data_IF_904738851484
#
_entry.id   IF_904738851484
#
_cell.length_a   1.000
_cell.length_b   1.000
_cell.length_c   1.000
_cell.angle_alpha   90.00
_cell.angle_beta   90.00
_cell.angle_gamma   90.00
#
_symmetry.space_group_name_H-M   'P 1'
#
loop_
_entity.id
_entity.type
_entity.pdbx_description
1 polymer ?
#
# COMPACT_ATOMS: atom_id res chain seq x y z
N UNK A 1 -0.50 0.42 -47.88
CA UNK A 1 -1.11 0.14 -46.76
C UNK A 1 -1.85 -0.83 -47.43
N UNK A 2 -1.93 -2.15 -46.57
CA UNK A 2 -2.86 -3.28 -46.90
C UNK A 2 -4.76 -2.70 -47.00
N UNK A 3 -5.47 -3.07 -47.56
CA UNK A 3 -7.01 -3.06 -47.54
C UNK A 3 -7.54 -3.97 -45.65
N UNK A 4 -6.75 -4.81 -46.02
CA UNK A 4 -7.11 -5.66 -44.43
C UNK A 4 -6.79 -4.89 -43.21
N UNK A 5 -5.07 -3.99 -43.16
CA UNK A 5 -5.01 -3.32 -42.34
C UNK A 5 -5.88 -1.82 -41.89
N UNK A 6 -6.50 -1.31 -43.52
CA UNK A 6 -7.92 -0.43 -43.07
C UNK A 6 -8.79 -0.73 -42.23
N UNK A 7 -9.35 -1.69 -42.58
CA UNK A 7 -10.66 -2.47 -41.69
C UNK A 7 -9.81 -2.82 -40.49
N UNK A 8 -9.33 -3.30 -39.76
CA UNK A 8 -8.78 -3.92 -38.61
C UNK A 8 -8.72 -2.37 -37.60
N UNK A 9 -8.30 -1.16 -38.29
CA UNK A 9 -8.02 -0.18 -38.28
C UNK A 9 -9.33 0.76 -37.82
N UNK A 10 -10.45 0.17 -38.31
CA UNK A 10 -11.60 0.58 -38.66
C UNK A 10 -12.74 0.39 -37.24
N UNK A 11 -12.27 -0.90 -37.61
CA UNK A 11 -13.10 -1.96 -36.65
C UNK A 11 -12.25 -1.18 -34.78
N UNK A 12 -11.26 -1.41 -34.55
CA UNK A 12 -10.55 -0.73 -33.43
C UNK A 12 -11.34 0.71 -32.93
N UNK A 13 -11.23 1.40 -34.33
CA UNK A 13 -11.65 2.65 -33.70
C UNK A 13 -13.07 2.64 -33.70
N UNK A 14 -13.91 2.24 -34.02
CA UNK A 14 -15.35 1.51 -33.94
C UNK A 14 -15.25 0.97 -32.38
N UNK A 15 -14.85 -0.08 -31.83
CA UNK A 15 -14.85 -0.57 -30.41
C UNK A 15 -14.39 0.38 -29.70
N UNK A 16 -13.39 1.48 -29.98
CA UNK A 16 -12.92 2.39 -28.81
C UNK A 16 -14.10 3.06 -28.88
N UNK A 17 -14.68 4.05 -29.68
CA UNK A 17 -15.61 4.55 -30.06
C UNK A 17 -17.08 4.23 -29.04
N UNK A 18 -16.93 3.01 -29.57
CA UNK A 18 -18.38 1.90 -28.37
C UNK A 18 -18.18 1.97 -27.05
N UNK A 19 -17.05 1.67 -26.64
CA UNK A 19 -16.52 1.57 -25.10
C UNK A 19 -16.46 3.28 -24.68
N UNK A 20 -15.93 4.26 -25.26
CA UNK A 20 -16.09 5.81 -24.90
C UNK A 20 -17.70 6.14 -24.66
N UNK A 21 -18.39 5.98 -25.54
CA UNK A 21 -19.78 6.06 -25.32
C UNK A 21 -20.65 5.38 -24.06
N UNK A 22 -19.84 3.95 -24.39
CA UNK A 22 -20.88 3.14 -22.76
C UNK A 22 -19.95 3.81 -21.48
N UNK A 23 -18.79 4.56 -21.64
CA UNK A 23 -18.26 4.74 -19.94
C UNK A 23 -18.62 6.15 -19.65
N UNK A 24 -18.78 7.06 -21.09
CA UNK A 24 -19.74 8.53 -21.08
C UNK A 24 -21.47 8.25 -20.50
N UNK A 25 -22.19 7.08 -20.59
CA UNK A 25 -23.19 7.08 -20.91
C UNK A 25 -24.02 6.13 -18.89
N UNK A 26 -22.29 5.67 -18.33
CA UNK A 26 -22.24 4.95 -16.87
C UNK A 26 -22.47 6.14 -15.85
N UNK A 27 -23.99 6.16 -15.07
CA UNK A 27 -23.51 7.49 -13.98
C UNK A 27 -22.41 7.01 -13.15
N UNK A 28 -21.81 8.33 -13.00
CA UNK A 28 -19.87 8.41 -12.12
C UNK A 28 -20.92 7.92 -11.01
N UNK A 29 -20.21 6.83 -10.54
CA UNK A 29 -20.05 6.04 -9.50
C UNK A 29 -20.09 7.14 -8.06
N UNK A 30 -20.69 6.65 -6.80
CA UNK A 30 -21.78 7.44 -5.50
C UNK A 30 -20.30 7.55 -4.84
N UNK A 31 -19.56 8.75 -4.49
CA UNK A 31 -18.28 9.11 -3.95
C UNK A 31 -18.51 9.17 -2.40
N UNK A 32 -18.09 8.00 -1.56
CA UNK A 32 -17.93 7.99 0.03
C UNK A 32 -16.80 8.27 0.90
N UNK A 33 -16.35 8.98 -0.06
CA UNK A 33 -15.13 9.85 0.55
C UNK A 33 -15.89 10.45 1.65
N UNK A 34 -15.44 10.90 2.99
CA UNK A 34 -16.03 11.91 3.82
C UNK A 34 -15.06 12.61 3.80
N UNK A 35 -15.56 13.53 3.33
CA UNK A 35 -14.86 14.96 3.23
C UNK A 35 -15.68 16.01 3.86
N UNK A 36 -16.75 15.76 4.76
CA UNK A 36 -17.60 17.21 5.22
C UNK A 36 -17.72 18.12 4.77
N UNK A 37 -17.68 18.46 3.54
CA UNK A 37 -17.77 19.66 2.62
C UNK A 37 -19.39 19.78 2.78
N UNK A 38 -19.44 21.51 3.06
CA UNK A 38 -20.44 22.20 3.49
C UNK A 38 -21.52 22.15 1.48
N UNK A 39 -20.76 21.94 0.89
CA UNK A 39 -21.32 22.34 -0.89
C UNK A 39 -21.41 20.48 -1.45
N UNK A 40 -20.74 20.08 -1.09
CA UNK A 40 -21.03 18.32 -2.00
C UNK A 40 -22.47 17.77 -1.44
N UNK A 41 -22.57 17.42 -2.16
CA UNK A 41 -23.91 16.58 -2.15
C UNK A 41 -24.17 14.78 -2.26
N UNK A 42 -22.48 14.43 -1.53
CA UNK A 42 -22.09 13.00 -1.51
C UNK A 42 -22.25 12.66 -0.15
N UNK A 43 -22.82 11.38 -0.12
CA UNK A 43 -23.46 10.70 1.28
C UNK A 43 -22.57 11.42 2.54
N UNK A 44 -21.62 11.55 2.45
CA UNK A 44 -20.58 11.90 3.52
C UNK A 44 -20.27 12.88 3.96
N UNK A 45 -21.15 13.75 3.38
CA UNK A 45 -20.75 15.60 3.19
C UNK A 45 -21.71 15.78 4.28
N UNK A 46 -21.72 17.21 3.87
CA UNK A 46 -22.22 18.28 5.59
C UNK A 46 -23.79 19.08 4.72
N UNK A 47 -24.18 18.66 3.14
CA UNK A 47 -25.29 19.69 2.40
C UNK A 47 -26.29 19.96 3.11
N UNK A 48 -27.03 18.79 3.54
CA UNK A 48 -28.13 18.51 4.21
C UNK A 48 -28.19 19.27 5.57
N UNK A 49 -27.20 19.16 6.09
CA UNK A 49 -27.21 19.59 7.67
C UNK A 49 -26.83 21.29 7.63
N UNK A 50 -25.92 21.36 6.44
CA UNK A 50 -25.74 22.67 6.34
C UNK A 50 -27.36 23.93 5.88
N UNK A 51 -27.69 23.33 5.59
CA UNK A 51 -29.35 23.91 5.18
C UNK A 51 -30.26 24.01 6.37
N UNK A 52 -29.92 22.81 7.35
CA UNK A 52 -31.17 22.33 8.10
C UNK A 52 -30.41 23.63 9.51
N UNK A 53 -28.90 23.76 9.73
CA UNK A 53 -28.72 24.42 10.86
C UNK A 53 -29.47 25.36 11.49
N UNK A 54 -29.52 26.28 10.53
CA UNK A 54 -30.24 27.15 10.63
C UNK A 54 -31.22 27.85 11.15
N UNK A 55 -32.30 26.79 11.13
CA UNK A 55 -33.38 26.64 11.73
C UNK A 55 -33.29 25.92 13.31
N UNK A 56 -31.94 25.51 13.97
CA UNK A 56 -32.32 24.94 15.01
C UNK A 56 -30.95 26.06 15.62
N UNK A 57 -30.23 27.04 15.16
CA UNK A 57 -29.15 27.65 15.53
C UNK A 57 -30.46 29.15 15.24
N UNK A 58 -30.44 30.16 16.15
CA UNK A 58 -30.89 31.43 15.64
C UNK A 58 -30.41 31.90 14.72
N UNK A 59 -30.75 32.93 13.77
CA UNK A 59 -31.10 33.77 13.04
C UNK A 59 -29.89 34.65 13.25
N UNK A 60 -28.64 34.73 12.68
CA UNK A 60 -27.59 35.51 12.39
C UNK A 60 -26.31 35.44 13.91
N UNK A 61 -26.84 34.06 14.55
CA UNK A 61 -25.88 34.08 15.67
C UNK A 61 -24.79 32.60 15.35
N UNK A 62 -25.03 32.36 13.73
CA UNK A 62 -23.81 31.05 13.35
C UNK A 62 -23.32 32.12 12.46
N UNK A 63 -21.96 32.12 12.35
CA UNK A 63 -21.20 32.03 11.30
C UNK A 63 -20.33 31.16 11.05
N UNK A 64 -20.22 30.99 9.56
CA UNK A 64 -19.21 30.01 9.07
C UNK A 64 -18.23 30.32 9.11
N UNK A 65 -16.88 29.98 9.30
CA UNK A 65 -15.53 30.52 9.02
C UNK A 65 -14.52 29.58 8.15
N UNK A 66 -13.70 29.53 6.76
CA UNK A 66 -12.77 28.68 6.27
C UNK A 66 -11.85 28.92 6.51
N UNK A 67 -11.27 30.14 7.57
CA UNK A 67 -10.26 30.59 8.34
C UNK A 67 -9.99 29.32 9.47
N UNK A 68 -8.22 29.23 9.56
CA UNK A 68 -8.60 28.43 11.11
C UNK A 68 -8.72 28.50 12.02
N UNK A 69 -9.05 27.77 13.56
CA UNK A 69 -9.44 28.61 14.65
C UNK A 69 -8.40 29.56 15.29
N UNK A 70 -6.91 29.23 15.10
CA UNK A 70 -5.83 30.48 15.38
C UNK A 70 -6.20 31.34 14.99
N UNK A 71 -6.11 31.89 13.63
CA UNK A 71 -6.37 32.47 12.30
C UNK A 71 -7.47 33.64 13.02
N UNK A 72 -8.74 32.83 13.26
CA UNK A 72 -10.19 33.67 13.95
C UNK A 72 -9.97 33.86 15.10
N UNK A 73 -9.25 33.76 16.22
CA UNK A 73 -8.85 33.86 17.62
C UNK A 73 -8.02 34.95 17.38
N UNK A 74 -6.78 35.01 17.02
CA UNK A 74 -6.08 36.34 16.99
C UNK A 74 -6.69 37.35 16.50
N UNK A 75 -8.03 37.14 15.84
CA UNK A 75 -8.72 38.63 15.06
C UNK A 75 -9.26 39.06 15.86
N UNK A 76 -10.10 37.95 17.13
CA UNK A 76 -11.39 38.44 17.49
C UNK A 76 -10.97 37.83 18.96
N UNK A 77 -11.61 38.89 19.93
CA UNK A 77 -11.42 38.45 21.04
C UNK A 77 -12.65 38.18 21.72
N UNK A 78 -13.97 37.96 20.90
CA UNK A 78 -14.86 37.47 21.66
C UNK A 78 -15.02 36.45 22.29
N UNK A 79 -15.99 36.09 23.16
CA UNK A 79 -16.90 34.69 23.84
C UNK A 79 -17.18 34.43 22.82
N UNK A 80 -17.38 33.06 22.42
CA UNK A 80 -18.06 32.26 21.55
C UNK A 80 -17.96 30.65 21.68
N UNK A 81 -19.03 29.94 20.79
CA UNK A 81 -19.43 28.68 21.16
C UNK A 81 -18.26 28.27 19.55
N UNK A 82 -17.49 27.64 20.14
CA UNK A 82 -16.86 26.91 18.89
C UNK A 82 -17.44 25.51 18.26
N UNK A 83 -17.42 25.60 16.96
CA UNK A 83 -18.25 24.69 16.42
C UNK A 83 -17.28 23.94 15.04
N UNK A 84 -16.80 22.37 15.39
CA UNK A 84 -16.16 21.39 14.67
C UNK A 84 -16.97 20.66 14.18
N UNK A 85 -17.07 19.90 12.97
CA UNK A 85 -17.50 18.88 12.80
C UNK A 85 -16.76 18.42 11.62
N UNK A 86 -15.99 17.33 11.90
CA UNK A 86 -15.07 16.87 10.55
C UNK A 86 -14.92 15.01 10.88
N UNK A 87 -14.49 14.64 9.94
CA UNK A 87 -14.02 13.23 10.26
C UNK A 87 -12.78 12.95 11.22
N UNK A 88 -11.43 14.20 10.89
CA UNK A 88 -10.39 14.27 11.83
C UNK A 88 -10.14 15.63 12.23
N UNK A 89 -9.99 15.76 13.44
CA UNK A 89 -10.06 17.11 14.46
C UNK A 89 -8.68 17.88 14.09
N UNK A 90 -7.66 17.06 13.53
CA UNK A 90 -6.07 17.47 14.13
C UNK A 90 -5.71 18.59 13.80
N UNK A 91 -6.45 19.40 12.71
CA UNK A 91 -5.87 20.71 12.39
C UNK A 91 -6.68 21.60 13.01
N UNK A 92 -7.95 21.57 13.87
CA UNK A 92 -8.54 22.53 14.62
C UNK A 92 -8.09 22.81 16.13
N UNK A 93 -7.18 21.99 16.95
CA UNK A 93 -7.33 21.87 17.92
C UNK A 93 -5.76 22.63 18.38
N UNK A 94 -5.11 23.58 18.61
CA UNK A 94 -4.12 24.02 19.11
C UNK A 94 -4.32 24.63 20.67
N UNK A 95 -3.35 24.73 21.09
CA UNK A 95 -3.22 25.53 22.96
C UNK A 95 -4.02 27.09 22.55
N UNK A 96 -4.35 27.66 21.42
CA UNK A 96 -5.06 29.02 21.76
C UNK A 96 -6.62 28.70 21.98
N UNK A 97 -6.76 27.75 20.90
CA UNK A 97 -8.40 27.04 21.07
C UNK A 97 -8.47 26.75 22.75
N UNK A 98 -8.03 26.22 23.19
CA UNK A 98 -7.75 25.53 24.77
C UNK A 98 -7.92 27.11 25.56
N UNK A 99 -6.82 27.92 25.18
CA UNK A 99 -7.06 28.76 26.51
C UNK A 99 -8.16 29.54 26.25
N UNK A 100 -9.01 30.08 24.52
CA UNK A 100 -10.22 30.64 24.88
C UNK A 100 -11.20 30.27 25.36
N UNK A 101 -11.14 28.96 25.66
CA UNK A 101 -12.16 27.35 26.30
C UNK A 101 -11.95 28.28 28.09
N UNK A 102 -10.40 28.33 28.15
CA UNK A 102 -10.51 28.77 29.58
C UNK A 102 -10.68 30.13 29.86
N UNK A 103 -10.51 30.93 29.15
CA UNK A 103 -11.38 31.77 29.24
C UNK A 103 -12.94 32.00 29.61
N UNK A 104 -13.54 31.55 28.56
CA UNK A 104 -14.87 31.21 28.93
C UNK A 104 -15.71 31.31 27.64
N UNK A 105 -15.35 30.65 26.80
CA UNK A 105 -15.76 30.24 25.30
C UNK A 105 -15.68 28.69 25.93
N UNK A 106 -16.94 28.16 24.45
CA UNK A 106 -17.10 26.64 24.65
C UNK A 106 -16.50 26.17 23.40
N UNK A 107 -16.24 24.82 23.50
CA UNK A 107 -15.61 24.24 22.42
C UNK A 107 -16.50 22.99 21.97
N UNK A 108 -17.11 22.77 21.19
CA UNK A 108 -18.28 21.77 20.42
C UNK A 108 -17.75 20.95 19.12
N UNK A 109 -17.32 19.74 19.54
CA UNK A 109 -16.15 19.32 18.87
C UNK A 109 -16.90 17.68 18.22
N UNK A 110 -17.27 17.24 17.36
CA UNK A 110 -17.41 16.08 16.60
C UNK A 110 -16.64 16.09 15.82
N UNK A 111 -15.83 14.75 15.83
CA UNK A 111 -14.74 13.90 15.61
C UNK A 111 -14.63 12.63 15.90
N UNK A 112 -14.31 11.64 14.76
CA UNK A 112 -13.80 10.59 15.10
C UNK A 112 -12.69 10.44 15.88
N UNK A 113 -12.06 11.06 14.98
CA UNK A 113 -10.28 11.03 15.65
C UNK A 113 -9.66 12.47 16.59
N UNK A 114 -9.28 12.79 17.12
CA UNK A 114 -8.83 13.96 17.87
C UNK A 114 -7.12 13.41 18.41
N UNK A 115 -6.18 14.76 18.11
CA UNK A 115 -4.72 14.71 18.32
C UNK A 115 -4.48 14.05 19.88
N UNK A 116 -3.34 13.31 19.50
CA UNK A 116 -3.01 12.77 20.85
C UNK A 116 -2.46 13.42 21.86
N UNK A 117 -2.07 14.37 22.02
CA UNK A 117 -1.73 15.83 22.72
C UNK A 117 -3.24 16.37 23.47
N UNK A 118 -3.64 16.46 22.56
CA UNK A 118 -5.53 17.10 23.63
C UNK A 118 -6.12 16.09 23.96
N UNK A 119 -5.71 14.74 23.72
CA UNK A 119 -6.52 13.79 24.90
C UNK A 119 -5.82 13.28 25.84
N UNK A 120 -4.86 13.53 25.57
CA UNK A 120 -3.93 13.79 26.90
C UNK A 120 -4.09 14.33 28.01
N UNK A 121 -4.05 15.52 27.29
CA UNK A 121 -3.99 16.92 27.87
C UNK A 121 -5.68 16.48 29.31
N UNK A 122 -6.73 16.24 28.38
CA UNK A 122 -8.58 15.66 29.03
C UNK A 122 -8.33 14.63 29.49
N UNK A 123 -7.59 13.63 29.85
CA UNK A 123 -7.04 12.63 30.07
C UNK A 123 -8.19 11.75 29.08
N UNK A 124 -8.55 11.56 28.39
CA UNK A 124 -9.20 10.51 27.54
C UNK A 124 -8.69 9.43 27.12
N UNK A 125 -9.15 8.56 27.29
CA UNK A 125 -8.84 7.05 25.83
C UNK A 125 -9.99 6.78 25.59
N UNK A 126 -9.92 6.35 24.17
CA UNK A 126 -10.82 5.47 23.53
C UNK A 126 -11.10 3.93 23.54
N UNK A 127 -12.37 3.53 23.76
CA UNK A 127 -12.35 2.20 23.56
C UNK A 127 -11.87 1.75 22.21
N UNK A 128 -10.78 0.36 22.08
CA UNK A 128 -10.31 -0.08 21.20
C UNK A 128 -11.42 -0.70 20.55
N UNK A 129 -11.89 -0.33 19.71
CA UNK A 129 -13.00 -1.30 18.52
C UNK A 129 -12.39 -2.48 18.36
N UNK A 130 -12.75 -3.84 18.52
CA UNK A 130 -12.14 -4.92 17.76
C UNK A 130 -12.01 -4.76 16.61
N UNK A 131 -10.87 -4.64 16.36
CA UNK A 131 -10.44 -4.90 14.69
C UNK A 131 -10.67 -5.79 13.80
N UNK A 132 -11.57 -6.89 14.56
CA UNK A 132 -11.63 -7.94 13.91
C UNK A 132 -13.45 -7.91 13.98
N UNK A 133 -14.60 -7.14 14.20
CA UNK A 133 -15.76 -6.39 13.78
C UNK A 133 -15.52 -5.76 12.42
N UNK A 134 -16.09 -6.55 11.47
CA UNK A 134 -16.05 -5.73 10.53
C UNK A 134 -17.73 -4.55 9.97
N UNK A 135 -17.62 -3.65 10.04
CA UNK A 135 -18.62 -2.51 9.73
C UNK A 135 -19.80 -3.23 9.06
N UNK A 136 -19.51 -4.08 7.80
CA UNK A 136 -19.84 -4.49 6.98
C UNK A 136 -21.16 -5.47 7.04
N UNK A 137 -20.99 -5.87 8.55
CA UNK A 137 -22.00 -6.81 9.19
C UNK A 137 -22.97 -6.01 10.11
N UNK A 138 -22.43 -4.74 10.40
CA UNK A 138 -23.47 -4.35 11.41
C UNK A 138 -24.67 -3.72 10.63
N UNK A 139 -25.65 -3.93 11.23
CA UNK A 139 -27.24 -3.06 10.49
C UNK A 139 -26.75 -1.37 11.13
N UNK A 140 -26.66 -1.42 12.39
CA UNK A 140 -26.93 -0.15 12.92
C UNK A 140 -26.74 -0.40 14.20
N UNK A 141 -26.02 0.59 14.20
CA UNK A 141 -25.29 1.42 16.26
C UNK A 141 -26.99 2.08 16.75
N UNK A 142 -26.83 1.49 18.42
CA UNK A 142 -27.54 2.24 19.18
C UNK A 142 -26.88 3.22 19.78
N UNK A 143 -27.76 4.52 19.50
CA UNK A 143 -27.58 5.56 20.02
C UNK A 143 -28.72 6.15 21.52
N UNK A 144 -28.11 6.77 22.37
CA UNK A 144 -28.87 7.27 23.73
C UNK A 144 -28.41 8.69 24.57
N UNK A 145 -29.02 8.94 24.69
CA UNK A 145 -28.69 10.77 25.46
C UNK A 145 -29.13 10.38 27.08
N UNK A 146 -28.08 11.10 27.70
CA UNK A 146 -28.74 11.22 28.71
C UNK A 146 -29.37 11.95 29.72
N UNK A 147 -30.18 12.68 28.95
CA UNK A 147 -30.87 14.13 29.17
C UNK A 147 -32.34 13.06 29.83
N UNK A 148 -32.60 14.13 30.93
CA UNK A 148 -34.06 13.29 31.43
C UNK A 148 -34.99 13.48 30.31
N UNK A 149 -35.46 14.30 29.63
CA UNK A 149 -36.77 13.97 28.89
C UNK A 149 -36.20 13.41 27.36
N UNK A 150 -35.00 12.39 27.48
CA UNK A 150 -34.61 11.85 26.21
C UNK A 150 -33.97 10.62 26.69
N UNK A 151 -34.01 10.12 28.11
CA UNK A 151 -33.61 8.95 28.38
C UNK A 151 -34.16 7.87 27.74
N UNK A 152 -35.38 7.84 27.90
CA UNK A 152 -35.96 6.67 27.23
C UNK A 152 -36.17 6.29 25.73
N UNK A 153 -34.83 7.09 24.82
CA UNK A 153 -35.27 7.12 23.21
C UNK A 153 -33.92 6.68 23.02
N UNK A 154 -34.18 5.54 22.45
CA UNK A 154 -32.81 5.02 21.23
C UNK A 154 -33.10 5.44 20.03
N UNK A 155 -31.91 5.93 19.64
CA UNK A 155 -31.63 5.85 17.99
C UNK A 155 -30.92 5.50 17.36
N UNK A 156 -31.13 5.13 16.55
CA UNK A 156 -30.25 4.27 15.33
C UNK A 156 -29.43 4.99 14.31
N UNK A 157 -28.10 4.61 14.34
CA UNK A 157 -27.22 4.90 12.96
C UNK A 157 -26.99 3.73 12.38
N UNK A 158 -27.09 4.28 11.02
CA UNK A 158 -26.20 2.72 9.91
C UNK A 158 -24.98 3.48 9.84
N UNK A 159 -23.66 2.44 10.66
CA UNK A 159 -22.62 2.82 10.16
C UNK A 159 -22.16 2.58 9.26
N UNK A 160 -21.40 3.69 8.48
CA UNK A 160 -20.69 3.76 7.11
C UNK A 160 -19.41 3.67 7.83
N UNK A 161 -19.13 4.17 8.75
CA UNK A 161 -17.47 4.50 9.08
C UNK A 161 -17.08 3.89 10.47
N UNK A 162 -16.01 4.00 10.89
CA UNK A 162 -15.88 2.95 12.11
C UNK A 162 -15.89 3.91 13.82
N UNK A 163 -16.75 3.68 14.16
CA UNK A 163 -17.40 3.94 15.03
C UNK A 163 -16.53 4.01 16.72
N UNK A 164 -16.15 5.39 17.22
CA UNK A 164 -15.37 5.21 18.26
C UNK A 164 -16.39 5.67 19.48
N UNK A 165 -15.18 5.59 20.65
CA UNK A 165 -16.07 5.73 21.94
C UNK A 165 -15.07 6.09 23.34
N UNK A 166 -15.42 6.53 23.75
CA UNK A 166 -14.24 7.07 25.04
C UNK A 166 -14.38 5.41 26.16
N UNK A 167 -13.35 5.08 26.62
CA UNK A 167 -13.08 3.82 27.72
C UNK A 167 -12.91 4.90 28.96
N UNK A 168 -12.26 5.39 29.02
CA UNK A 168 -11.84 6.41 30.20
C UNK A 168 -12.02 7.83 30.16
N UNK A 169 -12.55 8.09 31.30
CA UNK A 169 -12.26 9.66 31.36
C UNK A 169 -12.31 10.29 33.08
N UNK A 170 -12.12 11.23 32.97
CA UNK A 170 -11.66 12.38 34.64
C UNK A 170 -13.09 12.42 34.87
N UNK A 171 -13.55 11.55 35.76
CA UNK A 171 -14.96 11.71 36.28
C UNK A 171 -15.80 12.87 37.34
N UNK A 172 -14.15 13.79 37.75
CA UNK A 172 -14.51 14.87 38.42
C UNK A 172 -15.06 16.05 37.68
N UNK A 173 -14.46 15.82 36.41
CA UNK A 173 -14.71 17.40 35.27
C UNK A 173 -15.41 16.95 34.08
N UNK A 174 -15.49 15.42 34.15
CA UNK A 174 -16.35 15.08 32.47
C UNK A 174 -17.83 14.75 33.12
N UNK A 175 -18.64 14.71 32.19
CA UNK A 175 -20.41 14.65 32.12
C UNK A 175 -20.47 13.84 31.39
N UNK A 176 -20.79 12.60 31.33
CA UNK A 176 -21.65 11.89 30.17
C UNK A 176 -22.67 12.30 29.80
N UNK A 177 -22.91 12.73 28.19
CA UNK A 177 -24.39 13.53 27.69
C UNK A 177 -25.24 12.27 26.45
N UNK A 178 -24.28 11.11 25.90
CA UNK A 178 -24.75 10.63 25.35
C UNK A 178 -23.96 9.26 25.55
N UNK A 179 -24.26 7.92 25.13
CA UNK A 179 -23.28 6.76 25.07
C UNK A 179 -24.00 5.83 23.54
N UNK A 180 -23.30 5.13 23.30
CA UNK A 180 -23.20 4.29 22.67
C UNK A 180 -23.35 2.49 22.56
N UNK A 181 -24.06 1.58 22.05
CA UNK A 181 -24.14 0.35 22.32
C UNK A 181 -22.84 -0.22 21.09
N UNK A 182 -21.82 -0.78 21.37
CA UNK A 182 -20.98 -1.17 20.60
C UNK A 182 -21.66 -2.75 20.32
N UNK A 183 -20.81 -3.40 18.98
CA UNK A 183 -21.57 -4.87 18.72
C UNK A 183 -21.13 -6.10 19.82
N UNK A 184 -20.68 -5.27 20.37
CA UNK A 184 -20.54 -6.32 21.69
C UNK A 184 -21.17 -6.57 22.82
N UNK A 185 -22.36 -5.95 22.54
CA UNK A 185 -23.38 -5.14 23.92
C UNK A 185 -22.69 -4.46 24.94
N UNK A 186 -21.82 -3.96 25.07
CA UNK A 186 -20.91 -3.04 26.02
C UNK A 186 -21.81 -1.18 25.24
N UNK A 187 -21.94 -0.59 26.55
CA UNK A 187 -22.03 0.68 26.08
C UNK A 187 -21.09 1.48 27.21
N UNK A 188 -20.54 2.58 25.76
CA UNK A 188 -19.33 3.25 26.32
C UNK A 188 -20.28 4.79 25.84
N UNK A 189 -19.62 5.94 26.93
CA UNK A 189 -20.00 7.06 25.73
C UNK A 189 -19.60 7.59 24.65
N UNK A 190 -20.39 8.33 24.22
CA UNK A 190 -19.50 8.67 22.90
C UNK A 190 -19.87 10.27 22.84
N UNK A 191 -20.95 10.84 23.52
CA UNK A 191 -21.02 12.49 23.72
C UNK A 191 -20.67 12.95 24.97
N UNK A 192 -19.81 13.47 25.50
CA UNK A 192 -19.31 13.94 27.12
C UNK A 192 -19.11 15.47 27.07
N UNK A 193 -19.32 16.30 28.04
CA UNK A 193 -18.82 17.51 28.04
C UNK A 193 -18.20 17.37 29.25
N UNK A 194 -17.32 18.23 29.34
CA UNK A 194 -15.83 18.42 29.85
C UNK A 194 -15.70 19.64 30.59
N UNK A 195 -15.57 20.08 31.59
CA UNK A 195 -15.29 21.73 32.48
C UNK A 195 -13.70 22.03 31.89
N UNK A 196 -13.61 22.54 31.42
CA UNK A 196 -12.44 23.44 31.14
C UNK A 196 -11.66 24.94 31.63
N UNK A 197 -11.57 25.15 32.75
CA UNK A 197 -11.51 26.49 33.13
C UNK A 197 -12.66 27.15 33.46
N UNK A 198 -12.70 28.64 32.58
CA UNK A 198 -14.67 29.03 32.82
C UNK A 198 -15.66 28.34 31.81
N UNK A 199 -14.73 27.52 30.82
CA UNK A 199 -15.82 27.32 29.07
C UNK A 199 -15.96 25.82 29.50
N UNK A 200 -16.65 24.95 28.61
CA UNK A 200 -16.84 23.70 28.35
C UNK A 200 -16.59 23.53 27.39
N UNK A 201 -15.72 22.24 27.38
CA UNK A 201 -15.15 20.81 26.04
C UNK A 201 -16.57 19.96 26.07
N UNK A 202 -17.89 20.01 24.93
CA UNK A 202 -18.26 19.31 24.41
C UNK A 202 -17.45 18.58 23.39
N UNK A 203 -17.66 16.83 23.12
CA UNK A 203 -16.75 16.09 22.47
C UNK A 203 -18.01 15.09 22.08
N UNK A 204 -17.73 14.23 20.68
CA UNK A 204 -18.96 13.47 20.62
C UNK A 204 -18.41 12.70 19.40
N UNK A 205 -18.38 11.48 19.54
CA UNK A 205 -17.55 10.68 18.51
C UNK A 205 -17.99 10.04 17.14
N UNK A 206 -19.18 9.89 16.84
CA UNK A 206 -19.89 9.69 15.58
C UNK A 206 -20.27 11.02 14.78
N UNK A 207 -19.18 11.85 14.28
CA UNK A 207 -19.45 13.54 13.11
C UNK A 207 -20.39 12.77 12.09
N UNK A 208 -20.90 11.40 11.63
CA UNK A 208 -21.54 10.79 10.47
C UNK A 208 -22.72 11.35 10.65
N UNK A 209 -23.34 11.29 11.95
CA UNK A 209 -24.81 11.41 12.43
C UNK A 209 -25.45 12.99 11.49
N UNK A 210 -24.51 13.73 11.02
CA UNK A 210 -24.64 15.15 10.80
C UNK A 210 -24.48 15.18 8.65
N UNK A 211 -24.31 13.86 7.96
CA UNK A 211 -23.65 13.32 6.93
C UNK A 211 -25.02 13.52 6.23
N UNK A 212 -24.86 13.31 5.10
CA UNK A 212 -26.12 13.28 4.19
C UNK A 212 -26.97 11.98 4.30
N UNK A 213 -26.30 11.15 4.23
CA UNK A 213 -26.61 9.96 4.06
C UNK A 213 -27.33 9.59 5.68
N UNK A 214 -26.65 10.07 6.86
CA UNK A 214 -27.23 9.49 8.04
C UNK A 214 -28.63 10.63 8.04
N UNK A 215 -28.64 11.83 7.60
CA UNK A 215 -29.95 12.71 8.27
C UNK A 215 -30.97 12.06 7.11
N UNK A 216 -30.94 12.22 5.75
CA UNK A 216 -31.74 11.22 4.80
C UNK A 216 -32.38 9.95 5.36
N UNK A 217 -31.39 9.30 5.13
CA UNK A 217 -31.93 7.64 5.50
C UNK A 217 -32.85 7.29 6.33
N UNK A 218 -32.57 7.70 7.57
CA UNK A 218 -33.25 7.72 9.05
C UNK A 218 -33.84 8.60 9.79
N UNK A 219 -34.82 9.22 9.79
CA UNK A 219 -35.51 9.92 11.21
C UNK A 219 -34.73 9.60 12.37
N UNK A 220 -34.62 9.32 12.57
CA UNK A 220 -34.00 8.73 14.26
C UNK A 220 -32.43 9.53 14.53
N UNK A 221 -31.82 9.30 12.86
CA UNK A 221 -30.44 10.15 12.82
C UNK A 221 -30.91 11.54 13.01
N UNK A 222 -31.54 12.10 12.41
CA UNK A 222 -31.77 13.24 12.34
C UNK A 222 -32.53 14.19 13.78
N UNK A 223 -33.05 13.17 14.51
CA UNK A 223 -33.50 13.70 15.91
C UNK A 223 -32.34 13.38 16.80
N UNK A 224 -31.61 12.81 16.78
CA UNK A 224 -30.12 12.77 17.40
C UNK A 224 -29.46 13.72 17.16
N UNK A 225 -29.28 14.25 15.88
CA UNK A 225 -28.22 15.05 15.75
C UNK A 225 -28.92 16.64 15.95
N UNK A 226 -30.25 16.72 16.06
CA UNK A 226 -31.02 18.00 16.41
C UNK A 226 -30.60 18.08 18.65
N UNK A 227 -30.72 16.71 18.67
CA UNK A 227 -30.52 16.71 20.17
C UNK A 227 -29.36 16.97 20.79
N UNK A 228 -28.29 16.53 19.95
CA UNK A 228 -27.01 16.75 20.70
C UNK A 228 -26.46 18.34 20.47
N UNK A 229 -27.39 18.83 19.23
CA UNK A 229 -26.57 20.57 18.58
C UNK A 229 -27.47 21.53 20.22
N UNK A 230 -28.69 21.10 20.47
CA UNK A 230 -29.31 21.93 21.75
C UNK A 230 -28.31 22.15 23.23
N UNK A 231 -27.54 21.38 23.35
CA UNK A 231 -26.26 20.76 24.33
C UNK A 231 -25.27 22.80 23.87
N UNK A 232 -25.57 22.87 22.70
CA UNK A 232 -25.29 24.34 22.15
C UNK A 232 -25.88 25.35 22.67
N UNK A 233 -24.98 26.63 23.80
CA UNK A 233 -25.75 27.59 24.33
C UNK A 233 -26.08 28.17 23.85
N UNK A 234 -27.03 29.52 23.72
CA UNK A 234 -27.46 30.39 22.88
C UNK A 234 -27.26 32.06 23.49
N UNK A 235 -26.78 31.45 24.37
CA UNK A 235 -25.74 33.18 24.85
C UNK A 235 -25.04 33.60 24.47
N UNK A 236 -23.87 33.06 23.49
CA UNK A 236 -22.96 33.25 22.93
C UNK A 236 -23.54 33.04 21.62
N UNK A 237 -22.71 33.79 20.88
CA UNK A 237 -22.54 33.20 19.26
C UNK A 237 -22.11 32.24 18.85
N UNK A 238 -22.15 31.46 17.48
CA UNK A 238 -21.81 30.02 17.24
C UNK A 238 -21.23 30.49 16.16
N UNK A 239 -19.44 30.05 15.97
CA UNK A 239 -18.54 29.58 15.30
C UNK A 239 -17.96 28.31 14.53
N UNK A 240 -18.79 28.57 13.47
CA UNK A 240 -18.37 26.88 12.69
C UNK A 240 -17.26 26.56 11.59
N UNK A 241 -16.04 26.33 11.96
CA UNK A 241 -15.19 26.09 11.20
C UNK A 241 -14.93 25.11 10.19
N UNK A 242 -15.83 25.50 9.56
CA UNK A 242 -15.83 25.06 7.54
C UNK A 242 -15.09 24.92 6.76
N UNK A 243 -13.57 24.94 7.07
CA UNK A 243 -12.67 25.10 6.11
C UNK A 243 -12.38 23.65 5.51
N UNK A 244 -12.62 22.91 4.19
CA UNK A 244 -12.19 22.12 4.01
C UNK A 244 -10.53 21.14 4.22
N UNK A 245 -10.96 20.28 4.80
CA UNK A 245 -10.16 19.50 5.27
C UNK A 245 -9.56 19.01 3.29
N UNK A 246 -8.23 20.04 2.72
CA UNK A 246 -7.31 19.87 2.27
C UNK A 246 -6.84 18.32 2.71
N UNK A 247 -6.76 17.82 2.24
CA UNK A 247 -6.53 16.31 2.19
C UNK A 247 -4.63 16.08 2.52
N UNK A 248 -4.31 16.72 3.78
CA UNK A 248 -3.45 16.01 4.02
C UNK A 248 -3.67 15.12 5.10
N UNK A 249 -4.01 14.10 4.59
CA UNK A 249 -3.89 13.06 5.04
C UNK A 249 -2.83 12.27 5.36
N UNK A 250 -1.87 12.31 6.22
CA UNK A 250 -0.82 11.79 6.94
C UNK A 250 -0.83 10.10 6.71
N UNK A 251 -1.96 9.99 6.61
CA UNK A 251 -1.27 8.70 6.46
C UNK A 251 -0.68 8.24 4.80
N UNK A 252 0.54 7.51 4.95
CA UNK A 252 0.82 7.24 3.97
C UNK A 252 -0.08 6.24 3.20
N UNK A 253 -1.06 7.01 2.37
CA UNK A 253 -1.55 5.70 1.18
C UNK A 253 -0.46 5.34 0.88
N UNK A 254 -0.82 3.75 0.74
CA UNK A 254 0.16 3.47 -0.60
C UNK A 254 -0.11 3.56 -2.36
N UNK A 255 -0.26 5.72 -1.94
CA UNK A 255 0.05 6.38 -2.91
C UNK A 255 1.63 5.55 -4.13
N UNK A 256 0.98 4.48 -4.80
CA UNK A 256 1.46 4.09 -6.30
C UNK A 256 1.99 5.31 -6.76
N UNK A 257 3.12 5.76 -7.83
CA UNK A 257 3.28 6.25 -8.22
C UNK A 257 1.88 6.91 -9.40
N UNK A 258 1.37 6.02 -9.64
CA UNK A 258 0.11 5.55 -10.35
C UNK A 258 -1.01 6.16 -9.93
N UNK A 259 -1.61 6.20 -8.83
CA UNK A 259 -2.10 6.68 -8.15
C UNK A 259 -2.11 8.42 -8.32
N UNK A 260 -0.95 9.02 -7.78
CA UNK A 260 -0.60 10.75 -7.78
C UNK A 260 -0.88 11.07 -9.92
N UNK A 261 -0.78 10.32 -10.64
CA UNK A 261 -0.56 10.66 -11.74
C UNK A 261 -2.40 10.98 -12.53
N UNK A 262 -3.26 9.66 -11.75
CA UNK A 262 -4.50 9.95 -12.44
C UNK A 262 -5.09 10.78 -11.30
N UNK A 263 -4.83 11.75 -10.31
CA UNK A 263 -5.26 12.51 -9.43
C UNK A 263 -5.34 13.85 -9.98
N UNK A 264 -4.51 14.05 -10.78
CA UNK A 264 -4.31 15.47 -11.66
C UNK A 264 -4.59 15.17 -12.90
N UNK A 265 -6.40 15.96 -13.61
CA UNK A 265 -6.57 15.83 -15.07
C UNK A 265 -5.18 16.44 -15.90
N UNK A 266 -4.33 16.61 -16.20
CA UNK A 266 -3.13 17.18 -16.61
C UNK A 266 -2.41 15.83 -16.98
N UNK A 267 -1.80 15.28 -16.05
CA UNK A 267 -1.07 14.13 -15.71
C UNK A 267 -1.96 12.89 -16.31
N UNK A 268 -2.78 12.63 -15.98
CA UNK A 268 -3.67 11.49 -16.16
C UNK A 268 -4.18 11.65 -18.24
N UNK A 269 -3.70 12.68 -18.72
CA UNK A 269 -4.14 13.11 -20.44
C UNK A 269 -2.77 12.30 -20.70
N UNK A 270 -2.12 13.08 -20.18
CA UNK A 270 -0.48 12.75 -20.73
C UNK A 270 -0.57 11.60 -20.25
N UNK A 271 -0.45 10.96 -19.81
CA UNK A 271 -0.52 9.52 -19.42
C UNK A 271 -0.93 8.50 -20.34
N UNK A 272 -2.24 8.74 -20.57
CA UNK A 272 -2.84 8.00 -21.23
C UNK A 272 -2.70 8.41 -22.62
N UNK A 273 -2.01 9.56 -23.58
CA UNK A 273 -1.32 9.62 -24.20
C UNK A 273 -0.60 9.31 -24.72
N UNK A 274 0.62 9.14 -23.74
CA UNK A 274 1.75 8.39 -23.64
C UNK A 274 1.38 6.62 -23.99
N UNK A 275 0.61 6.42 -23.21
CA UNK A 275 0.34 4.94 -23.32
C UNK A 275 -0.14 4.53 -25.20
N UNK A 276 -1.39 5.71 -24.83
CA UNK A 276 -1.78 5.74 -27.07
C UNK A 276 -0.53 5.72 -27.74
N UNK A 277 -0.02 6.38 -27.62
CA UNK A 277 1.50 6.71 -28.34
C UNK A 277 2.12 5.48 -28.25
N UNK A 278 2.19 5.22 -27.41
CA UNK A 278 3.49 3.37 -27.22
C UNK A 278 2.17 2.17 -27.82
N UNK A 279 1.00 2.55 -27.73
CA UNK A 279 0.00 1.23 -28.65
C UNK A 279 0.76 1.35 -29.85
N UNK A 280 0.17 2.91 -30.80
CA UNK A 280 0.49 3.00 -32.15
C UNK A 280 1.71 2.62 -32.26
N UNK A 281 3.36 2.91 -31.73
CA UNK A 281 4.17 2.94 -32.19
C UNK A 281 4.16 1.30 -31.81
N UNK A 282 3.66 0.06 -31.24
CA UNK A 282 3.97 -1.56 -31.01
C UNK A 282 3.38 -1.59 -32.39
N UNK A 283 2.51 -1.30 -32.68
CA UNK A 283 1.15 -1.42 -33.57
C UNK A 283 2.49 -1.73 -35.14
N UNK A 284 2.72 -0.24 -35.12
CA UNK A 284 3.53 0.38 -36.51
C UNK A 284 4.48 -0.71 -36.62
N UNK A 285 5.16 -0.39 -35.42
CA UNK A 285 6.57 -1.37 -35.30
C UNK A 285 6.17 -3.12 -35.08
N UNK A 286 5.07 -3.39 -34.91
CA UNK A 286 5.47 -4.95 -35.00
C UNK A 286 5.05 -5.52 -36.21
N UNK A 287 4.59 -4.94 -37.35
CA UNK A 287 5.65 -5.34 -38.67
C UNK A 287 6.89 -5.45 -38.56
N UNK A 288 7.08 -6.95 -37.94
CA UNK A 288 8.51 -7.59 -38.33
C UNK A 288 8.54 -7.08 -40.19
N UNK A 289 9.69 -6.24 -40.26
CA UNK A 289 10.65 -6.38 -41.72
C UNK A 289 11.31 -7.26 -41.51
N UNK A 290 10.76 -8.62 -41.94
CA UNK A 290 11.73 -9.78 -42.09
C UNK A 290 12.81 -9.07 -43.43
N UNK A 291 13.89 -8.65 -43.44
CA UNK A 291 14.67 -8.64 -44.39
C UNK A 291 14.67 -10.37 -45.05
N UNK A 292 14.53 -10.36 -45.73
CA UNK A 292 15.10 -11.86 -46.61
C UNK A 292 16.10 -12.19 -46.09
N UNK A 293 16.73 -12.47 -45.17
CA UNK A 293 18.51 -13.12 -44.91
C UNK A 293 18.45 -14.18 -45.95
N UNK A 294 19.23 -14.11 -47.00
CA UNK A 294 19.74 -15.31 -47.47
C UNK A 294 19.61 -16.64 -46.62
N UNK A 295 19.02 -17.73 -46.86
CA UNK A 295 19.81 -18.88 -46.01
C UNK A 295 21.52 -19.17 -46.27
N UNK A 296 22.18 -18.29 -45.27
CA UNK A 296 23.96 -18.89 -45.35
C UNK A 296 23.70 -19.53 -44.70
N UNK A 297 24.16 -20.51 -45.55
CA UNK A 297 24.55 -22.47 -45.01
C UNK A 297 25.50 -21.92 -43.85
N UNK A 298 24.88 -22.57 -42.60
CA UNK A 298 25.30 -22.08 -41.48
C UNK A 298 27.07 -22.96 -41.40
N UNK A 299 28.06 -22.25 -41.56
CA UNK A 299 29.63 -22.25 -41.15
C UNK A 299 29.54 -23.41 -40.66
N UNK A 300 30.68 -24.11 -41.76
CA UNK A 300 30.87 -25.76 -40.81
C UNK A 300 31.55 -25.13 -39.72
N UNK A 301 31.51 -25.90 -38.42
CA UNK A 301 32.10 -25.39 -36.96
C UNK A 301 33.63 -25.43 -37.31
N UNK A 302 33.74 -24.67 -37.82
CA UNK A 302 35.44 -24.73 -38.31
C UNK A 302 36.58 -24.66 -36.73
N UNK A 303 35.74 -24.27 -35.69
CA UNK A 303 36.49 -24.51 -34.12
C UNK A 303 36.58 -26.28 -33.83
N UNK A 304 35.28 -27.05 -34.16
CA UNK A 304 35.73 -28.29 -33.87
C UNK A 304 36.96 -28.71 -34.89
N UNK A 305 36.75 -28.57 -36.18
CA UNK A 305 38.06 -29.18 -37.17
C UNK A 305 39.53 -28.65 -36.73
N UNK A 306 39.63 -27.11 -36.24
CA UNK A 306 40.42 -26.83 -35.32
C UNK A 306 41.27 -27.45 -34.26
N UNK A 307 40.35 -27.59 -33.72
CA UNK A 307 40.68 -28.25 -32.09
C UNK A 307 40.78 -29.81 -32.03
N UNK A 308 40.21 -30.64 -33.12
CA UNK A 308 40.38 -31.55 -33.89
C UNK A 308 42.11 -31.95 -34.39
N UNK A 309 42.92 -30.32 -35.28
CA UNK A 309 44.01 -30.28 -35.88
C UNK A 309 44.90 -30.15 -34.88
N UNK A 310 44.39 -29.27 -34.35
CA UNK A 310 45.20 -28.78 -32.73
C UNK A 310 45.54 -29.98 -31.66
N UNK A 311 44.78 -31.11 -32.07
CA UNK A 311 44.34 -31.95 -30.85
C UNK A 311 45.43 -33.26 -31.71
N UNK A 312 45.47 -33.34 -33.14
CA UNK A 312 45.98 -34.45 -33.73
C UNK A 312 47.74 -34.01 -33.63
N UNK A 313 48.06 -32.45 -34.03
CA UNK A 313 48.92 -32.18 -33.77
C UNK A 313 50.35 -32.42 -32.52
N UNK A 314 49.60 -32.26 -31.47
CA UNK A 314 50.10 -32.31 -30.46
C UNK A 314 49.97 -34.14 -30.03
N UNK A 315 49.52 -34.88 -30.16
CA UNK A 315 49.52 -36.46 -30.11
C UNK A 315 50.22 -36.65 -31.06
N UNK A 316 50.96 -36.48 -32.20
CA UNK A 316 51.60 -36.62 -33.30
C UNK A 316 53.02 -36.10 -32.71
N UNK A 317 53.29 -34.94 -32.32
CA UNK A 317 54.68 -34.69 -31.42
C UNK A 317 55.01 -35.38 -30.02
N UNK A 318 54.18 -36.36 -29.75
CA UNK A 318 54.65 -37.07 -28.52
C UNK A 318 54.48 -36.74 -27.39
N UNK A 319 54.33 -35.68 -27.37
CA UNK A 319 54.05 -34.85 -25.89
C UNK A 319 53.29 -34.93 -24.61
N UNK A 320 53.52 -36.17 -24.38
CA UNK A 320 52.80 -37.36 -23.63
C UNK A 320 52.30 -36.57 -22.52
N UNK A 321 53.24 -36.27 -21.49
CA UNK A 321 53.57 -35.80 -20.36
C UNK A 321 52.62 -33.82 -20.21
N UNK A 322 52.93 -33.31 -21.51
CA UNK A 322 52.12 -31.59 -21.37
C UNK A 322 50.91 -32.09 -21.41
N UNK A 323 50.15 -33.31 -22.30
CA UNK A 323 48.95 -33.20 -22.96
C UNK A 323 48.00 -33.92 -21.24
N UNK A 324 48.83 -34.56 -20.47
CA UNK A 324 48.02 -35.39 -19.44
C UNK A 324 48.55 -33.95 -18.33
N UNK A 325 49.47 -32.93 -18.17
CA UNK A 325 49.85 -31.72 -17.14
C UNK A 325 48.52 -30.56 -17.52
N UNK A 326 48.10 -30.32 -18.65
CA UNK A 326 47.20 -29.33 -18.99
C UNK A 326 45.78 -30.56 -18.86
N UNK A 327 45.65 -31.35 -18.96
CA UNK A 327 44.50 -32.63 -18.74
C UNK A 327 43.95 -32.16 -17.44
N UNK A 328 45.09 -32.48 -16.34
CA UNK A 328 44.95 -32.21 -15.27
C UNK A 328 44.59 -30.73 -14.33
N UNK A 329 45.03 -29.92 -14.76
CA UNK A 329 44.60 -28.36 -14.56
C UNK A 329 42.95 -28.14 -15.32
N UNK A 330 42.66 -28.45 -16.71
CA UNK A 330 41.13 -28.60 -17.06
C UNK A 330 40.39 -29.26 -15.89
N UNK A 331 40.86 -30.52 -15.48
CA UNK A 331 39.79 -31.17 -14.73
C UNK A 331 39.58 -30.64 -12.98
N UNK A 332 40.82 -30.31 -12.61
CA UNK A 332 40.87 -29.32 -11.06
C UNK A 332 40.23 -27.80 -11.04
N UNK A 333 40.37 -27.23 -12.50
CA UNK A 333 39.60 -25.97 -12.68
C UNK A 333 38.07 -25.80 -13.03
N UNK A 334 37.85 -26.91 -13.43
CA UNK A 334 36.41 -27.77 -13.82
C UNK A 334 36.03 -27.64 -12.40
N UNK A 335 36.47 -28.78 -11.70
CA UNK A 335 36.12 -29.25 -9.96
C UNK A 335 36.06 -27.77 -9.39
N UNK A 336 37.12 -27.05 -9.27
CA UNK A 336 37.08 -25.66 -8.36
C UNK A 336 36.23 -24.74 -8.70
N UNK A 337 34.92 -24.74 -10.00
CA UNK A 337 34.11 -23.87 -10.93
C UNK A 337 33.10 -24.55 -10.24
N UNK A 338 32.64 -25.51 -10.30
CA UNK A 338 31.81 -26.63 -10.25
C UNK A 338 31.52 -26.82 -8.86
N UNK A 339 32.21 -27.14 -8.27
CA UNK A 339 31.96 -27.89 -6.50
C UNK A 339 32.63 -26.25 -5.47
N UNK A 340 32.88 -25.26 -5.91
CA UNK A 340 33.59 -24.76 -5.49
C UNK A 340 34.56 -25.03 -4.21
N UNK A 341 35.64 -25.64 -4.50
CA UNK A 341 36.48 -26.49 -3.85
C UNK A 341 37.67 -25.63 -4.04
N UNK A 342 38.59 -25.80 -3.11
CA UNK A 342 40.58 -25.21 -3.11
C UNK A 342 41.14 -26.30 -3.61
N UNK A 343 41.62 -26.32 -4.56
CA UNK A 343 42.58 -27.75 -5.61
C UNK A 343 44.17 -27.41 -5.04
N UNK A 344 44.40 -26.46 -4.29
CA UNK A 344 45.50 -26.31 -3.78
C UNK A 344 46.34 -27.36 -3.19
N UNK A 345 45.51 -28.52 -2.54
CA UNK A 345 45.87 -29.33 -1.87
C UNK A 345 45.13 -30.46 -2.07
N UNK A 346 46.20 -31.63 -2.79
CA UNK A 346 45.16 -33.14 -3.13
C UNK A 346 45.20 -34.14 -2.01
N UNK A 347 44.43 -33.76 -0.82
CA UNK A 347 44.88 -34.50 0.47
C UNK A 347 43.53 -35.63 0.56
N UNK A 348 43.47 -36.52 1.21
CA UNK A 348 42.12 -36.83 2.19
C UNK A 348 41.12 -36.23 1.91
N UNK A 349 41.70 -34.86 2.97
CA UNK A 349 40.57 -34.20 3.11
C UNK A 349 39.75 -33.73 2.01
N UNK A 350 40.46 -33.27 1.24
CA UNK A 350 40.05 -32.64 -0.54
C UNK A 350 39.03 -33.78 -1.07
N UNK A 351 39.57 -35.19 -1.07
CA UNK A 351 38.76 -36.37 -1.52
C UNK A 351 37.48 -36.36 -0.84
N UNK A 352 37.06 -36.16 0.54
CA UNK A 352 35.70 -36.47 1.24
C UNK A 352 35.03 -35.52 0.80
N UNK A 353 35.56 -34.06 0.91
CA UNK A 353 34.95 -32.78 0.37
C UNK A 353 34.15 -32.80 -1.02
N UNK A 354 35.21 -33.25 -2.24
CA UNK A 354 34.50 -33.65 -3.48
C UNK A 354 33.78 -34.92 -3.34
N UNK A 355 33.86 -36.03 -2.44
CA UNK A 355 33.25 -36.72 -2.41
C UNK A 355 31.59 -36.64 -2.11
N UNK A 356 30.86 -35.78 -1.01
CA UNK A 356 30.41 -35.06 0.01
C UNK A 356 29.54 -34.15 -1.14
N UNK A 357 30.52 -33.42 -2.16
CA UNK A 357 29.45 -32.28 -3.03
C UNK A 357 29.03 -33.02 -4.24
N UNK A 358 30.12 -34.20 -4.78
CA UNK A 358 29.75 -34.23 -6.20
C UNK A 358 28.81 -35.42 -6.27
N UNK A 359 28.66 -36.04 -4.99
CA UNK A 359 27.88 -37.64 -4.83
C UNK A 359 28.68 -38.72 -5.66
N UNK A 360 29.82 -38.53 -6.39
CA UNK A 360 30.62 -39.58 -6.93
C UNK A 360 31.43 -40.32 -6.13
N UNK A 361 31.90 -41.55 -6.74
CA UNK A 361 32.35 -42.64 -5.61
C UNK A 361 33.49 -42.08 -5.29
N UNK A 362 33.66 -42.03 -4.01
CA UNK A 362 35.03 -42.25 -3.19
C UNK A 362 36.16 -42.78 -3.97
N UNK A 363 36.30 -44.25 -4.36
CA UNK A 363 37.35 -45.33 -4.76
C UNK A 363 37.06 -44.21 -6.42
N UNK A 364 36.68 -43.69 -7.08
CA UNK A 364 37.19 -42.98 -8.31
C UNK A 364 37.64 -41.82 -8.23
N UNK A 365 37.27 -41.08 -7.13
CA UNK A 365 37.73 -39.51 -7.10
C UNK A 365 39.65 -39.63 -6.34
N UNK A 366 39.64 -40.75 -5.19
CA UNK A 366 40.93 -41.20 -4.58
C UNK A 366 41.78 -42.09 -5.62
N UNK A 367 41.49 -42.51 -6.79
CA UNK A 367 42.11 -43.09 -8.02
C UNK A 367 42.75 -41.91 -8.51
N UNK A 368 41.81 -41.29 -8.77
CA UNK A 368 41.75 -39.91 -9.64
C UNK A 368 43.37 -38.95 -8.71
N UNK A 369 43.08 -38.84 -7.74
CA UNK A 369 43.62 -37.92 -7.08
C UNK A 369 45.25 -38.54 -6.96
N UNK A 370 45.09 -40.13 -6.68
CA UNK A 370 46.34 -40.52 -6.87
C UNK A 370 47.56 -40.93 -7.46
N UNK A 371 46.46 -40.81 -9.20
CA UNK A 371 47.00 -40.84 -10.39
C UNK A 371 47.71 -39.30 -10.66
N UNK A 372 46.80 -38.03 -10.35
CA UNK A 372 47.79 -36.71 -10.18
C UNK A 372 48.97 -36.59 -9.49
N UNK A 373 48.68 -36.90 -7.92
CA UNK A 373 49.70 -37.12 -7.07
C UNK A 373 51.07 -37.71 -7.80
N UNK A 374 50.78 -39.15 -8.31
CA UNK A 374 52.01 -39.40 -8.99
C UNK A 374 52.62 -38.99 -10.02
N UNK A 375 51.48 -38.55 -10.58
CA UNK A 375 52.30 -37.80 -11.76
C UNK A 375 53.08 -36.60 -11.68
N UNK A 376 53.02 -35.66 -10.82
CA UNK A 376 53.07 -34.82 -10.20
C UNK A 376 54.89 -35.05 -9.56
N UNK A 377 54.65 -35.97 -9.07
CA UNK A 377 56.44 -36.39 -8.44
C UNK A 377 57.19 -37.49 -9.70
N UNK A 378 56.52 -38.07 -10.41
CA UNK A 378 57.29 -38.40 -11.45
C UNK A 378 57.65 -37.49 -12.86
N UNK A 379 56.40 -36.99 -12.95
CA UNK A 379 56.61 -35.85 -14.67
C UNK A 379 56.49 -36.68 -15.95
N UNK A 380 56.92 -38.06 -15.73
CA UNK A 380 57.18 -39.16 -16.87
C UNK A 380 55.48 -39.47 -17.00
N UNK A 381 55.26 -40.05 -18.38
CA UNK A 381 53.77 -40.52 -18.38
C UNK A 381 54.36 -41.31 -20.05
N UNK A 382 53.75 -42.54 -20.18
CA UNK A 382 53.38 -43.36 -21.22
C UNK A 382 52.00 -43.18 -21.90
N UNK A 383 52.15 -43.66 -23.06
CA UNK A 383 50.53 -43.48 -24.04
C UNK A 383 49.22 -43.81 -22.81
N UNK A 384 49.50 -45.39 -22.68
CA UNK A 384 48.84 -45.40 -21.21
C UNK A 384 48.02 -45.19 -20.50
N UNK A 385 48.83 -44.22 -20.13
CA UNK A 385 48.45 -43.42 -18.85
C UNK A 385 47.24 -41.71 -18.93
N UNK A 386 47.98 -41.80 -20.32
CA UNK A 386 47.10 -40.63 -21.14
C UNK A 386 45.30 -41.38 -20.88
N UNK A 387 45.23 -42.71 -21.59
CA UNK A 387 44.10 -43.25 -22.09
C UNK A 387 43.41 -43.53 -20.22
N UNK A 388 44.35 -44.16 -19.28
CA UNK A 388 43.81 -44.48 -18.30
C UNK A 388 43.36 -42.94 -17.47
N UNK A 389 44.10 -41.72 -17.12
CA UNK A 389 43.51 -40.32 -17.17
C UNK A 389 42.25 -40.05 -17.88
N UNK A 390 42.23 -40.24 -18.96
CA UNK A 390 40.89 -40.05 -19.69
C UNK A 390 39.95 -40.65 -19.41
N UNK A 391 39.58 -42.13 -19.11
CA UNK A 391 38.90 -42.89 -18.44
C UNK A 391 38.67 -42.23 -17.35
N UNK A 392 39.17 -42.36 -16.33
CA UNK A 392 38.95 -41.80 -15.25
C UNK A 392 38.12 -40.39 -15.16
N UNK A 393 38.55 -39.63 -15.99
CA UNK A 393 37.63 -38.29 -16.12
C UNK A 393 36.82 -37.96 -16.32
N UNK A 394 36.50 -39.30 -17.51
CA UNK A 394 35.02 -39.31 -18.52
C UNK A 394 34.27 -39.84 -17.53
N UNK A 395 34.50 -40.85 -16.84
CA UNK A 395 33.64 -41.52 -15.79
C UNK A 395 33.08 -40.87 -14.85
N UNK A 396 34.33 -40.18 -14.24
CA UNK A 396 33.77 -38.54 -13.31
C UNK A 396 32.32 -37.63 -13.78
N UNK A 397 32.63 -37.53 -14.82
CA UNK A 397 31.86 -36.92 -15.71
C UNK A 397 31.00 -37.56 -16.67
N UNK A 398 30.49 -38.66 -16.34
CA UNK A 398 29.60 -39.23 -17.18
C UNK A 398 28.05 -39.21 -16.89
N UNK A 399 27.77 -38.95 -15.94
CA UNK A 399 26.40 -38.56 -16.08
C UNK A 399 25.77 -37.15 -16.31
N UNK A 400 26.15 -36.56 -16.25
CA UNK A 400 26.34 -35.06 -16.48
C UNK A 400 25.90 -34.86 -18.20
N UNK A 401 26.39 -35.33 -19.33
CA UNK A 401 26.80 -35.46 -20.08
C UNK A 401 24.72 -36.04 -20.88
N UNK A 402 24.03 -37.11 -20.05
CA UNK A 402 22.32 -37.09 -20.40
C UNK A 402 21.81 -35.81 -20.25
N UNK A 403 21.78 -34.82 -19.74
CA UNK A 403 20.99 -33.86 -19.29
C UNK A 403 20.88 -32.56 -20.53
N UNK A 404 21.85 -32.85 -21.46
CA UNK A 404 21.81 -32.00 -22.59
C UNK A 404 21.64 -32.44 -23.79
N UNK A 405 20.88 -33.58 -24.00
CA UNK A 405 20.50 -33.95 -25.62
C UNK A 405 18.90 -34.05 -25.27
#
# INVERSE_FOLDING_TARGET
>A
MDKTFKIYLAVLLGVILVVFFIQKSRPKPVDWTPTYSLDNKNPLDLYVFNHEVDKIIPKGRLKRITETPYEYICKNKSKVNFLIIKQNAYDFIDSTLLKEVQNGSNLWISAENYVKSFTDTLKLQYADADPNISLKKIDSIRLSLCMRSWHDKTFYLRPVLNSFAFAKMDSSVSTILGTTQMPDNVTYPNFIRIKYGKGYIFLHNQPQVFTNVALLSEASSADYAAHILSYITHDKPVVWFVKDQTRNTGEPLNETVLSVIFRYPALRATWLLFLYGMLLYILFNAKRRQRVVPVITPLKNTTVEFVQTIGNLYFLEGDIPNIIEKKIIYFLDRIRHRYYLDTGKLDESFADKLHSKSGKDKALIESILLFINDFEKNKSARKTDLIKLNSLTEEFWREENKTYN
#
